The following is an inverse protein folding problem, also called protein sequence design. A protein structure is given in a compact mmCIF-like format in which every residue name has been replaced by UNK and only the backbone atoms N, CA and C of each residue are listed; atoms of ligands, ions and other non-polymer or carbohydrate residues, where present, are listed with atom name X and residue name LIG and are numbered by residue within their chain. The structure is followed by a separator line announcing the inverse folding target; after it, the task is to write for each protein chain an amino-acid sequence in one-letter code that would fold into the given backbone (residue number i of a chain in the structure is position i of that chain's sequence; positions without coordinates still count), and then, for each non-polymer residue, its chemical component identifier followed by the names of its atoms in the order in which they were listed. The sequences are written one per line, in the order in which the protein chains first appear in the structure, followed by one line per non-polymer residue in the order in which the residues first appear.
data_IF_590440912352
#
_entry.id   IF_590440912352
#
_cell.length_a   1.000
_cell.length_b   1.000
_cell.length_c   1.000
_cell.angle_alpha   90.00
_cell.angle_beta   90.00
_cell.angle_gamma   90.00
#
_symmetry.space_group_name_H-M   'P 1'
#
loop_
_entity.id
_entity.type
_entity.pdbx_description
1 polymer ?
#
# COMPACT_ATOMS: atom_id res chain seq x y z
N UNK A 1 -45.26 43.80 26.16
CA UNK A 1 -46.21 44.31 25.01
C UNK A 1 -46.61 43.09 23.63
N UNK A 2 -47.26 42.88 23.07
CA UNK A 2 -48.00 41.04 23.27
C UNK A 2 -48.20 40.83 21.29
N UNK A 3 -47.76 39.28 21.36
CA UNK A 3 -48.86 38.48 21.06
C UNK A 3 -49.48 38.94 19.79
N UNK A 4 -48.68 38.04 18.26
CA UNK A 4 -49.66 37.79 17.41
C UNK A 4 -49.64 36.22 16.86
N UNK A 5 -50.87 36.09 16.45
CA UNK A 5 -51.80 34.48 16.58
C UNK A 5 -51.00 33.01 15.54
N UNK A 6 -51.34 31.69 16.34
CA UNK A 6 -51.49 30.53 15.56
C UNK A 6 -52.22 30.70 14.12
N UNK A 7 -51.63 30.05 13.61
CA UNK A 7 -52.59 29.56 12.12
C UNK A 7 -52.22 27.93 11.91
N UNK A 8 -53.27 26.97 12.45
CA UNK A 8 -52.63 26.00 11.51
C UNK A 8 -53.56 25.86 10.06
N UNK A 9 -53.41 24.31 9.68
CA UNK A 9 -53.81 23.61 8.73
C UNK A 9 -53.26 22.14 8.66
N UNK A 10 -54.21 20.90 8.89
CA UNK A 10 -54.30 19.94 8.97
C UNK A 10 -54.55 18.80 7.72
N UNK A 11 -53.63 17.95 7.33
CA UNK A 11 -54.70 16.52 6.86
C UNK A 11 -55.18 16.65 5.27
N UNK A 12 -54.93 16.09 4.67
CA UNK A 12 -55.46 14.85 3.78
C UNK A 12 -55.13 13.74 3.28
N UNK A 13 -54.81 12.29 4.62
CA UNK A 13 -54.63 11.63 3.58
C UNK A 13 -55.45 10.99 2.86
N UNK A 14 -55.23 10.07 1.88
CA UNK A 14 -56.18 8.59 1.38
C UNK A 14 -55.65 7.44 0.43
N UNK A 15 -55.57 6.82 0.42
CA UNK A 15 -54.83 5.16 0.23
C UNK A 15 -55.93 4.31 -1.12
N UNK A 16 -55.52 3.93 -1.99
CA UNK A 16 -55.82 2.92 -2.84
C UNK A 16 -55.09 1.72 -3.66
N UNK A 17 -54.74 0.91 -3.66
CA UNK A 17 -55.51 -0.79 -3.76
C UNK A 17 -56.02 -1.19 -4.26
N UNK A 18 -56.12 -2.01 -4.87
CA UNK A 18 -55.21 -3.49 -5.27
C UNK A 18 -55.41 -3.83 -6.57
N UNK A 19 -55.06 -4.64 -7.18
CA UNK A 19 -54.64 -6.09 -8.00
C UNK A 19 -53.95 -6.31 -8.96
N UNK A 20 -53.08 -7.41 -8.64
CA UNK A 20 -53.44 -8.35 -9.05
C UNK A 20 -53.36 -9.57 -9.78
N UNK A 21 -52.84 -10.74 -9.67
CA UNK A 21 -52.65 -12.38 -10.03
C UNK A 21 -51.40 -12.85 -10.41
N UNK A 22 -51.15 -13.98 -9.52
CA UNK A 22 -50.22 -15.01 -9.72
C UNK A 22 -50.52 -16.05 -10.50
N UNK A 23 -49.36 -16.73 -11.12
CA UNK A 23 -50.20 -18.25 -10.62
C UNK A 23 -48.86 -19.48 -11.26
N UNK A 24 -48.09 -20.04 -10.55
CA UNK A 24 -48.02 -21.85 -10.07
C UNK A 24 -46.97 -22.05 -11.53
N UNK A 25 -46.02 -23.33 -11.37
CA UNK A 25 -45.93 -24.61 -10.06
C UNK A 25 -44.09 -24.94 -9.77
N UNK A 26 -44.62 -24.98 -8.78
CA UNK A 26 -43.94 -26.18 -8.31
C UNK A 26 -43.15 -27.16 -8.70
N UNK A 27 -42.04 -27.58 -7.76
CA UNK A 27 -41.62 -29.30 -7.14
C UNK A 27 -39.87 -29.03 -7.33
N UNK A 28 -39.00 -30.04 -6.45
CA UNK A 28 -39.09 -30.52 -5.35
C UNK A 28 -37.76 -30.87 -4.70
N UNK A 29 -37.90 -31.34 -3.67
CA UNK A 29 -36.71 -31.82 -3.09
C UNK A 29 -36.85 -33.18 -2.51
N UNK A 30 -36.27 -34.23 -2.38
CA UNK A 30 -35.88 -34.71 -0.84
C UNK A 30 -34.51 -36.00 -1.42
N UNK A 31 -33.74 -35.73 -0.08
CA UNK A 31 -33.20 -36.85 0.27
C UNK A 31 -31.80 -36.81 1.39
N UNK A 32 -31.54 -37.10 2.63
CA UNK A 32 -30.60 -36.80 3.45
C UNK A 32 -29.70 -38.33 3.36
N UNK A 33 -28.80 -38.61 3.02
CA UNK A 33 -27.92 -39.59 4.04
C UNK A 33 -26.22 -39.00 4.75
N UNK A 34 -25.83 -39.40 5.31
CA UNK A 34 -24.43 -39.11 5.70
C UNK A 34 -23.77 -40.32 5.42
N UNK A 35 -22.23 -40.35 5.31
CA UNK A 35 -20.98 -40.84 5.80
C UNK A 35 -19.98 -40.58 5.89
N UNK A 36 -19.81 -40.64 7.29
CA UNK A 36 -18.21 -41.05 7.34
C UNK A 36 -16.70 -40.58 6.37
N UNK A 37 -15.89 -39.36 6.99
CA UNK A 37 -14.25 -39.87 6.93
C UNK A 37 -13.45 -41.01 6.23
N UNK A 38 -12.76 -40.05 5.44
CA UNK A 38 -11.24 -41.37 5.37
C UNK A 38 -10.25 -40.56 4.83
N UNK A 39 -9.07 -40.37 6.20
CA UNK A 39 -7.84 -40.05 5.79
C UNK A 39 -6.73 -40.61 4.68
N UNK A 40 -6.11 -40.50 3.87
CA UNK A 40 -5.29 -40.96 3.70
C UNK A 40 -3.84 -39.33 2.93
N UNK A 41 -2.96 -39.40 3.91
CA UNK A 41 -1.81 -39.67 3.50
C UNK A 41 -1.04 -39.48 2.69
N UNK A 42 0.59 -38.85 2.34
CA UNK A 42 0.86 -38.93 1.76
C UNK A 42 2.50 -39.94 1.33
N UNK A 43 2.77 -40.25 -0.17
CA UNK A 43 4.17 -40.61 -0.01
C UNK A 43 5.28 -39.80 -0.84
N UNK A 44 6.29 -39.37 -0.14
CA UNK A 44 7.50 -39.70 -0.40
C UNK A 44 8.52 -40.75 -0.79
N UNK A 45 10.18 -40.77 -0.74
CA UNK A 45 10.57 -39.96 -1.54
C UNK A 45 11.06 -40.32 -3.00
N UNK A 46 12.35 -41.13 -3.05
CA UNK A 46 13.29 -41.10 -2.62
C UNK A 46 14.59 -40.15 -2.61
N UNK A 47 16.05 -40.45 -1.83
CA UNK A 47 17.14 -40.21 -2.10
C UNK A 47 17.92 -41.15 -3.03
N UNK A 48 18.81 -40.09 -3.73
CA UNK A 48 20.01 -40.96 -4.55
C UNK A 48 21.64 -40.41 -3.55
N UNK A 49 22.30 -41.52 -3.74
CA UNK A 49 23.97 -41.18 -2.54
C UNK A 49 25.04 -41.89 -3.94
N UNK A 50 26.28 -40.99 -3.25
CA UNK A 50 27.52 -41.41 -3.57
C UNK A 50 28.23 -41.26 -4.97
N UNK A 51 29.51 -40.95 -4.22
CA UNK A 51 30.47 -41.10 -5.81
C UNK A 51 31.90 -40.04 -5.11
N UNK A 52 33.18 -40.83 -5.16
CA UNK A 52 34.69 -40.10 -4.46
C UNK A 52 35.02 -39.79 -5.70
N UNK A 53 35.79 -38.34 -5.33
CA UNK A 53 37.30 -38.17 -5.37
C UNK A 53 38.21 -39.18 -6.41
N UNK A 54 39.45 -38.71 -6.65
CA UNK A 54 40.12 -37.68 -6.44
C UNK A 54 41.55 -36.61 -6.92
N UNK A 55 42.14 -35.85 -6.65
CA UNK A 55 43.63 -35.38 -6.73
C UNK A 55 43.81 -34.26 -7.92
N UNK A 56 43.70 -32.99 -7.01
CA UNK A 56 45.50 -31.94 -7.11
C UNK A 56 46.04 -32.47 -8.02
N UNK A 57 46.71 -30.95 -8.94
CA UNK A 57 48.06 -30.77 -8.67
C UNK A 57 48.64 -29.69 -9.30
N UNK A 58 49.04 -28.53 -9.31
CA UNK A 58 50.16 -27.46 -9.58
C UNK A 58 49.99 -26.11 -10.76
N UNK A 59 50.80 -25.25 -10.33
CA UNK A 59 51.28 -24.05 -11.26
C UNK A 59 50.78 -23.05 -11.73
N UNK A 60 50.75 -21.64 -10.99
CA UNK A 60 50.91 -20.54 -11.48
C UNK A 60 52.32 -20.40 -11.93
N UNK A 61 52.66 -19.34 -12.86
CA UNK A 61 52.88 -18.06 -12.01
C UNK A 61 52.67 -16.48 -13.01
N UNK A 62 53.20 -15.99 -12.55
CA UNK A 62 53.73 -13.98 -13.23
C UNK A 62 52.75 -13.49 -14.19
N UNK A 63 52.46 -12.20 -13.00
CA UNK A 63 52.45 -10.59 -13.44
C UNK A 63 52.78 -9.94 -14.92
N UNK A 64 52.33 -9.10 -15.44
CA UNK A 64 52.80 -7.88 -16.31
C UNK A 64 51.96 -6.54 -16.35
N UNK A 65 52.80 -5.72 -15.58
CA UNK A 65 51.77 -4.20 -16.10
C UNK A 65 51.79 -3.77 -17.00
N UNK A 66 51.85 -3.07 -17.73
CA UNK A 66 52.02 -1.74 -18.18
C UNK A 66 50.65 -1.01 -18.94
N UNK A 67 50.87 0.73 -18.45
CA UNK A 67 50.01 1.47 -19.23
C UNK A 67 51.32 2.29 -19.56
N UNK A 68 50.98 3.68 -20.09
CA UNK A 68 49.47 4.23 -20.91
C UNK A 68 49.58 4.04 -22.68
N UNK A 69 48.00 4.46 -22.69
CA UNK A 69 48.03 5.38 -24.08
C UNK A 69 46.37 6.09 -23.98
N UNK A 70 46.94 7.23 -24.37
CA UNK A 70 45.48 8.41 -24.44
C UNK A 70 44.95 7.88 -25.84
N UNK A 71 43.30 8.24 -25.90
CA UNK A 71 42.33 8.01 -26.77
C UNK A 71 41.53 8.61 -26.28
N UNK A 72 41.59 9.70 -27.13
CA UNK A 72 40.06 11.02 -26.88
C UNK A 72 39.03 10.11 -27.50
N UNK A 73 37.85 9.82 -26.72
CA UNK A 73 36.38 9.00 -27.35
C UNK A 73 35.34 9.88 -26.47
N UNK A 74 34.65 11.09 -27.37
CA UNK A 74 34.20 11.65 -26.42
C UNK A 74 32.03 10.95 -26.72
N UNK A 75 31.35 10.04 -25.68
CA UNK A 75 29.99 10.07 -25.35
C UNK A 75 29.71 9.27 -24.24
N UNK A 76 28.26 9.65 -24.37
CA UNK A 76 27.96 9.17 -22.84
C UNK A 76 28.04 8.91 -21.85
N UNK A 77 27.55 10.07 -21.03
CA UNK A 77 27.42 10.23 -19.45
C UNK A 77 26.13 10.87 -19.13
N UNK A 78 24.78 10.06 -19.50
CA UNK A 78 23.82 10.47 -19.28
C UNK A 78 22.95 9.23 -19.12
N UNK A 79 23.33 8.34 -18.45
CA UNK A 79 22.32 7.01 -18.26
C UNK A 79 22.48 6.16 -17.18
N UNK A 80 22.49 7.04 -15.91
CA UNK A 80 22.99 6.60 -14.76
C UNK A 80 21.71 7.14 -13.79
N UNK A 81 20.57 5.71 -14.67
CA UNK A 81 19.30 5.75 -14.09
C UNK A 81 19.09 5.65 -12.20
N UNK A 82 17.94 6.90 -11.89
CA UNK A 82 17.93 6.35 -10.10
C UNK A 82 17.18 5.12 -10.03
N UNK A 83 17.86 4.27 -9.20
CA UNK A 83 17.30 3.70 -8.81
C UNK A 83 17.94 2.98 -7.38
N UNK A 84 17.45 2.55 -6.01
CA UNK A 84 18.61 2.19 -5.06
C UNK A 84 19.26 0.29 -5.51
N UNK A 85 20.44 0.16 -5.74
CA UNK A 85 20.60 -1.14 -5.26
C UNK A 85 20.51 -1.86 -4.44
N UNK A 86 19.81 -3.33 -4.54
CA UNK A 86 19.77 -4.50 -3.34
C UNK A 86 20.74 -5.23 -3.71
N UNK A 87 21.48 -5.51 -2.35
CA UNK A 87 22.52 -6.83 -2.47
C UNK A 87 21.56 -7.97 -1.74
N UNK A 88 21.38 -9.14 -2.22
CA UNK A 88 21.20 -10.31 -1.82
C UNK A 88 22.34 -10.70 -1.53
N UNK A 89 22.92 -11.11 0.02
CA UNK A 89 23.93 -11.57 0.94
C UNK A 89 24.42 -12.53 0.24
N UNK A 90 25.14 -12.88 -0.74
CA UNK A 90 25.43 -14.14 -1.29
C UNK A 90 26.82 -14.64 0.36
N UNK A 91 26.82 -15.93 0.72
CA UNK A 91 28.13 -16.37 1.18
C UNK A 91 29.60 -15.62 0.75
N UNK A 92 30.23 -15.41 1.93
CA UNK A 92 31.39 -14.58 1.40
C UNK A 92 32.43 -15.24 1.01
N UNK A 93 32.61 -15.17 -0.36
CA UNK A 93 33.88 -15.86 -1.17
C UNK A 93 33.72 -15.50 -2.54
N UNK A 94 32.99 -14.81 -3.21
CA UNK A 94 33.41 -14.02 -4.77
C UNK A 94 33.62 -12.44 -4.71
N UNK A 95 34.43 -11.95 -5.86
CA UNK A 95 34.70 -11.09 -6.33
C UNK A 95 34.64 -10.35 -7.63
N UNK A 96 33.43 -10.85 -8.05
CA UNK A 96 32.99 -10.49 -9.45
C UNK A 96 31.77 -8.96 -9.17
N UNK A 97 31.47 -8.44 -10.19
CA UNK A 97 30.19 -7.55 -10.22
C UNK A 97 28.67 -8.04 -9.87
N UNK A 98 28.21 -7.60 -8.59
CA UNK A 98 27.16 -8.33 -8.16
C UNK A 98 26.24 -8.23 -9.08
N UNK A 99 25.04 -8.95 -9.76
CA UNK A 99 23.88 -8.95 -10.38
C UNK A 99 22.81 -8.19 -9.88
N UNK A 100 22.47 -7.48 -10.19
CA UNK A 100 21.63 -6.16 -9.91
C UNK A 100 20.41 -6.95 -10.63
N UNK A 101 19.47 -7.65 -10.30
CA UNK A 101 18.14 -7.92 -10.67
C UNK A 101 17.22 -6.71 -10.41
N UNK A 102 16.64 -6.75 -11.43
CA UNK A 102 15.91 -5.08 -12.00
C UNK A 102 14.72 -5.53 -10.86
N UNK A 103 14.39 -4.52 -10.67
CA UNK A 103 12.83 -4.22 -9.36
C UNK A 103 11.92 -4.91 -10.03
N UNK A 104 10.82 -5.65 -9.47
CA UNK A 104 9.96 -5.49 -10.44
C UNK A 104 8.68 -4.80 -10.82
N UNK A 105 9.17 -3.49 -10.13
CA UNK A 105 7.34 -3.00 -10.50
C UNK A 105 6.65 -2.88 -9.78
N UNK A 106 6.72 -3.48 -8.33
CA UNK A 106 5.77 -3.56 -7.14
C UNK A 106 5.42 -2.93 -6.19
N UNK A 107 6.82 -2.34 -5.86
CA UNK A 107 7.28 -1.08 -4.73
C UNK A 107 7.64 0.14 -4.63
N UNK A 108 7.63 0.97 -4.32
CA UNK A 108 8.10 2.45 -4.11
C UNK A 108 9.51 2.34 -3.80
N UNK A 109 10.45 3.35 -4.25
CA UNK A 109 11.84 3.59 -3.75
C UNK A 109 11.86 4.46 -2.47
N UNK A 110 11.04 5.27 -1.92
CA UNK A 110 11.35 5.69 -1.33
C UNK A 110 10.63 5.69 0.30
N UNK A 111 11.70 5.25 1.20
CA UNK A 111 11.02 5.04 2.57
C UNK A 111 10.37 5.76 3.14
N UNK A 112 9.09 4.70 3.85
CA UNK A 112 7.94 5.30 3.99
C UNK A 112 7.68 6.50 5.10
N UNK A 113 9.02 6.46 6.09
CA UNK A 113 9.00 6.92 7.24
C UNK A 113 10.43 8.30 7.03
N UNK A 114 11.19 8.65 6.02
CA UNK A 114 12.10 9.50 6.07
C UNK A 114 11.80 10.01 4.18
N UNK A 115 10.79 9.50 3.89
CA UNK A 115 10.68 10.30 2.18
C UNK A 115 12.03 10.10 1.12
N UNK A 116 13.00 9.32 1.71
CA UNK A 116 14.09 9.22 0.86
C UNK A 116 14.68 8.05 0.33
N UNK A 117 15.27 7.65 -0.55
CA UNK A 117 16.24 6.44 -1.33
C UNK A 117 16.92 5.96 -0.71
N UNK A 118 17.70 4.64 -0.93
CA UNK A 118 18.12 3.74 -0.21
C UNK A 118 18.47 2.87 -0.34
N UNK A 119 19.12 1.72 1.03
CA UNK A 119 18.82 0.68 0.47
C UNK A 119 16.94 0.39 1.85
N UNK A 120 16.26 -0.49 1.09
CA UNK A 120 15.04 -0.76 1.71
C UNK A 120 14.87 -2.00 2.17
N UNK A 121 13.68 -2.63 2.85
CA UNK A 121 12.84 -3.26 2.66
C UNK A 121 11.53 -3.53 2.15
N UNK A 122 10.99 -4.33 1.71
CA UNK A 122 10.00 -3.77 0.65
C UNK A 122 8.96 -4.86 1.67
N UNK A 123 7.36 -4.72 1.63
CA UNK A 123 6.32 -5.23 2.40
C UNK A 123 5.92 -6.01 1.07
N UNK A 124 5.81 -7.32 1.79
CA UNK A 124 4.99 -8.10 0.79
C UNK A 124 3.58 -8.25 0.50
N UNK A 125 2.14 -7.32 1.36
CA UNK A 125 0.98 -7.07 1.35
C UNK A 125 0.91 -5.25 0.54
N UNK A 126 1.64 -4.47 0.48
CA UNK A 126 1.63 -2.99 -0.32
C UNK A 126 2.54 -2.76 -0.77
N UNK A 127 2.81 -2.17 -1.87
CA UNK A 127 4.12 -1.35 -2.21
C UNK A 127 5.05 -0.38 -1.63
N UNK A 128 4.41 0.39 -0.25
CA UNK A 128 5.60 0.47 0.86
C UNK A 128 6.72 -0.18 1.28
N UNK A 129 7.68 0.66 1.71
CA UNK A 129 9.11 0.82 1.86
C UNK A 129 10.11 1.10 2.82
N UNK A 130 10.76 0.44 3.27
CA UNK A 130 11.57 1.19 4.91
C UNK A 130 12.80 0.74 4.86
N UNK A 131 13.25 1.86 5.36
CA UNK A 131 15.05 1.38 5.98
C UNK A 131 14.52 0.57 6.95
N UNK A 132 15.93 -0.30 7.54
CA UNK A 132 15.49 -1.06 8.60
C UNK A 132 16.09 -0.50 9.41
N UNK A 133 17.13 0.72 9.29
CA UNK A 133 17.22 2.22 10.50
C UNK A 133 15.92 2.70 10.81
N UNK A 134 15.68 3.06 10.08
CA UNK A 134 14.28 4.03 10.54
C UNK A 134 13.16 2.93 11.04
N UNK A 135 12.71 2.21 11.08
CA UNK A 135 12.09 1.16 12.09
C UNK A 135 12.59 0.80 13.10
N UNK A 136 14.37 0.87 13.22
CA UNK A 136 15.12 0.86 14.45
C UNK A 136 15.42 -0.73 14.72
N UNK A 137 15.18 -1.34 13.18
CA UNK A 137 15.38 -3.62 13.59
C UNK A 137 16.40 -3.35 14.15
N UNK A 138 16.82 -5.00 15.19
CA UNK A 138 18.23 -4.93 15.36
C UNK A 138 18.62 -6.03 14.67
N UNK A 139 18.38 -6.33 13.61
CA UNK A 139 18.88 -6.86 12.20
C UNK A 139 17.80 -7.09 11.67
N UNK A 140 18.25 -7.28 9.81
CA UNK A 140 17.08 -7.28 8.53
C UNK A 140 16.40 -8.87 8.72
N UNK A 141 14.87 -8.54 8.30
CA UNK A 141 14.03 -9.46 8.87
C UNK A 141 14.26 -10.98 7.79
N UNK A 142 14.09 -12.19 8.31
CA UNK A 142 14.86 -13.55 7.26
C UNK A 142 12.95 -13.81 6.76
N UNK A 143 12.86 -13.86 5.45
CA UNK A 143 11.42 -14.49 5.27
C UNK A 143 10.62 -13.32 4.89
N UNK A 144 9.46 -13.44 4.47
CA UNK A 144 8.11 -12.84 4.28
C UNK A 144 8.38 -11.83 5.60
N UNK A 145 8.19 -10.16 5.20
CA UNK A 145 7.77 -9.03 5.96
C UNK A 145 6.91 -8.04 5.52
N UNK A 146 5.88 -7.82 6.46
CA UNK A 146 4.83 -7.44 6.60
C UNK A 146 5.44 -5.78 7.66
N UNK A 147 4.86 -4.39 6.84
CA UNK A 147 4.85 -3.24 7.15
C UNK A 147 4.36 -2.66 8.57
N UNK A 148 4.87 -1.48 9.52
CA UNK A 148 4.20 -1.60 10.17
C UNK A 148 2.61 -0.86 10.20
N UNK A 149 2.53 -0.48 9.09
CA UNK A 149 0.82 0.01 8.28
C UNK A 149 0.05 -0.88 7.80
N UNK A 150 0.98 -1.85 7.41
CA UNK A 150 -0.25 -3.07 6.71
C UNK A 150 -0.06 -4.14 8.59
N UNK A 151 0.81 -4.30 9.26
CA UNK A 151 0.23 -4.84 10.59
C UNK A 151 -1.04 -4.62 11.19
N UNK A 152 -0.72 -3.00 11.17
CA UNK A 152 -2.08 -2.31 12.01
C UNK A 152 -3.24 -2.17 11.20
N UNK A 153 -3.43 -2.24 10.07
CA UNK A 153 -4.67 -2.63 8.71
C UNK A 153 -5.12 -3.80 9.54
N UNK A 154 -4.36 -5.16 9.22
CA UNK A 154 -4.61 -6.23 9.56
C UNK A 154 -5.25 -6.80 11.17
N UNK A 155 -4.61 -5.79 12.31
CA UNK A 155 -4.82 -5.89 13.41
C UNK A 155 -6.79 -5.57 13.36
N UNK A 156 -6.65 -4.13 12.67
CA UNK A 156 -8.12 -3.56 13.27
C UNK A 156 -8.74 -3.78 12.01
N UNK A 157 -8.93 -4.87 11.17
CA UNK A 157 -9.94 -5.45 10.07
C UNK A 157 -9.86 -6.83 10.79
N UNK A 158 -8.93 -7.76 11.86
CA UNK A 158 -9.31 -8.52 12.28
C UNK A 158 -10.30 -8.74 13.07
N UNK A 159 -11.18 -10.04 13.08
CA UNK A 159 -12.68 -9.83 13.72
C UNK A 159 -12.42 -10.16 15.27
N UNK A 160 -11.88 -11.09 15.51
CA UNK A 160 -11.25 -10.91 17.06
C UNK A 160 -10.33 -9.76 17.99
N UNK A 161 -9.75 -8.96 17.11
CA UNK A 161 -8.84 -8.06 17.54
C UNK A 161 -9.55 -6.42 17.09
N UNK A 162 -10.45 -6.32 16.32
CA UNK A 162 -11.09 -4.78 16.19
C UNK A 162 -11.33 -4.22 17.35
N UNK A 163 -11.72 -2.54 16.98
CA UNK A 163 -12.11 -2.08 17.76
C UNK A 163 -13.73 -2.07 18.42
N UNK A 164 -14.15 -1.76 19.16
CA UNK A 164 -15.63 -1.71 19.92
C UNK A 164 -16.59 -1.00 18.92
N UNK A 165 -15.65 0.10 18.55
CA UNK A 165 -16.48 1.07 17.32
C UNK A 165 -16.93 -0.01 16.10
N UNK A 166 -15.35 -0.41 16.00
CA UNK A 166 -15.72 -1.28 14.76
C UNK A 166 -16.69 -2.24 14.68
N UNK A 167 -16.51 -2.85 15.61
CA UNK A 167 -17.94 -4.53 15.87
C UNK A 167 -19.00 -4.01 15.71
N UNK A 168 -19.58 -2.40 15.86
CA UNK A 168 -20.85 -2.01 16.08
C UNK A 168 -21.17 -1.26 14.31
N UNK A 169 -20.45 -1.10 13.55
CA UNK A 169 -20.48 -0.44 11.91
C UNK A 169 -20.24 -1.46 10.86
N UNK A 170 -20.99 -0.88 9.95
CA UNK A 170 -21.33 -1.69 8.96
C UNK A 170 -20.35 -0.76 7.93
N UNK A 171 -19.69 -1.70 6.65
CA UNK A 171 -18.57 -1.02 5.86
C UNK A 171 -19.99 0.60 5.19
N UNK A 172 -21.27 0.30 5.03
CA UNK A 172 -21.87 1.61 4.97
C UNK A 172 -22.10 2.66 5.34
N UNK A 173 -21.93 1.93 7.25
CA UNK A 173 -21.55 3.13 7.98
C UNK A 173 -20.28 3.58 8.05
N UNK A 174 -19.53 3.16 8.25
CA UNK A 174 -18.21 3.17 7.54
C UNK A 174 -17.49 4.68 6.70
N UNK A 175 -17.99 4.22 5.76
CA UNK A 175 -17.68 4.55 4.79
C UNK A 175 -18.75 6.21 4.15
N UNK A 176 -20.15 6.03 5.36
CA UNK A 176 -20.13 7.39 5.70
C UNK A 176 -19.65 8.38 6.44
N UNK A 177 -19.20 7.68 7.61
CA UNK A 177 -17.87 8.42 8.27
C UNK A 177 -16.69 9.05 7.76
N UNK A 178 -16.04 7.87 7.39
CA UNK A 178 -15.27 8.58 6.44
C UNK A 178 -15.41 9.49 4.76
N UNK A 179 -16.53 9.73 4.90
CA UNK A 179 -16.89 10.41 3.81
C UNK A 179 -16.87 12.01 4.64
N UNK A 180 -17.47 12.38 5.88
CA UNK A 180 -17.27 13.19 6.42
C UNK A 180 -15.71 14.08 7.13
N UNK A 181 -14.67 12.81 7.57
CA UNK A 181 -13.44 13.46 7.84
C UNK A 181 -13.07 13.76 6.36
N UNK A 182 -13.19 13.16 5.59
CA UNK A 182 -12.79 13.67 3.51
C UNK A 182 -13.24 14.98 3.53
N UNK A 183 -14.55 15.54 3.61
CA UNK A 183 -15.06 16.92 3.74
C UNK A 183 -14.33 17.97 4.84
N UNK A 184 -13.83 17.79 5.62
CA UNK A 184 -12.77 18.17 6.77
C UNK A 184 -11.53 18.18 5.92
N UNK A 185 -11.12 17.15 6.00
CA UNK A 185 -10.31 17.64 4.78
C UNK A 185 -9.89 18.72 3.59
N UNK A 186 -11.02 18.47 3.03
CA UNK A 186 -11.20 19.62 1.80
C UNK A 186 -11.63 21.10 1.95
N UNK A 187 -10.63 21.53 3.21
CA UNK A 187 -11.17 22.77 3.27
C UNK A 187 -10.51 23.79 2.75
N UNK A 188 -10.15 25.47 2.12
CA UNK A 188 -9.78 26.12 1.75
C UNK A 188 -8.25 25.89 1.91
N UNK A 189 -7.20 26.18 0.73
CA UNK A 189 -5.84 26.46 0.94
C UNK A 189 -5.29 24.69 0.28
N UNK A 190 -6.67 23.88 0.43
CA UNK A 190 -6.31 22.23 0.25
C UNK A 190 -6.15 22.06 -1.12
N UNK A 191 -6.27 22.82 -2.47
CA UNK A 191 -6.85 22.59 -3.33
C UNK A 191 -6.09 22.01 -4.52
N UNK A 192 -4.24 22.20 -4.35
CA UNK A 192 -3.88 21.29 -4.77
C UNK A 192 -3.79 19.66 -5.14
N UNK A 193 -3.89 19.23 -3.53
CA UNK A 193 -4.31 18.06 -3.38
C UNK A 193 -5.84 17.52 -3.47
N UNK A 194 -6.55 18.26 -3.87
CA UNK A 194 -8.32 17.88 -4.34
C UNK A 194 -8.47 17.29 -5.57
N UNK A 195 -7.56 16.87 -6.63
CA UNK A 195 -7.30 16.47 -7.84
C UNK A 195 -6.43 15.93 -7.78
N UNK A 196 -5.86 14.39 -8.82
CA UNK A 196 -4.56 13.89 -9.28
C UNK A 196 -3.72 14.83 -9.54
N UNK A 197 -2.45 15.27 -9.59
CA UNK A 197 -1.71 16.15 -10.04
C UNK A 197 -1.48 15.96 -11.55
N UNK A 198 -1.47 17.25 -12.43
CA UNK A 198 -1.68 17.03 -13.94
C UNK A 198 -0.21 16.75 -14.35
N UNK A 199 -0.16 15.47 -15.55
CA UNK A 199 1.20 15.27 -15.97
C UNK A 199 1.35 16.03 -17.44
N UNK A 200 0.08 17.00 -17.89
CA UNK A 200 0.71 17.95 -18.25
C UNK A 200 1.78 19.57 -17.79
N UNK A 201 0.94 19.27 -17.24
CA UNK A 201 1.87 20.67 -15.97
C UNK A 201 3.13 19.84 -15.04
N UNK A 202 3.49 18.70 -14.80
CA UNK A 202 4.33 17.76 -14.10
C UNK A 202 4.92 16.72 -15.00
N UNK A 203 5.39 16.81 -16.03
CA UNK A 203 5.71 15.59 -16.97
C UNK A 203 6.62 14.45 -16.34
N UNK A 204 7.34 14.89 -15.32
CA UNK A 204 8.39 14.07 -14.55
C UNK A 204 8.04 13.40 -13.55
N UNK A 205 6.83 13.69 -12.80
CA UNK A 205 5.92 13.12 -11.64
C UNK A 205 5.67 11.85 -11.72
N UNK A 206 6.27 10.98 -12.52
CA UNK A 206 5.62 9.82 -12.66
C UNK A 206 6.79 8.88 -12.76
N UNK A 207 7.71 10.00 -12.80
CA UNK A 207 9.73 9.13 -12.44
C UNK A 207 9.99 8.92 -11.17
N UNK A 208 9.13 10.05 -10.34
CA UNK A 208 9.29 10.06 -9.10
C UNK A 208 7.82 9.17 -8.06
N UNK A 209 7.19 9.53 -8.32
CA UNK A 209 5.87 9.01 -7.87
C UNK A 209 5.38 7.59 -8.18
N UNK A 210 5.39 6.47 -7.54
CA UNK A 210 5.35 5.64 -7.45
C UNK A 210 3.59 5.30 -6.86
N UNK A 211 2.84 5.79 -6.29
CA UNK A 211 1.65 5.41 -6.33
C UNK A 211 1.12 6.51 -5.92
N UNK A 212 0.32 7.10 -6.56
CA UNK A 212 -0.37 8.54 -6.89
C UNK A 212 -1.68 8.16 -6.30
N UNK A 213 -1.91 9.52 -5.43
CA UNK A 213 -2.89 9.84 -4.09
C UNK A 213 -3.53 10.96 -4.31
N UNK A 214 -4.63 11.67 -4.00
CA UNK A 214 -5.23 12.46 -3.78
C UNK A 214 -6.99 13.02 -3.12
N UNK A 215 -7.04 13.77 -2.71
CA UNK A 215 -8.60 13.54 -2.30
C UNK A 215 -9.83 13.16 -3.07
N UNK A 216 -10.00 13.30 -4.10
CA UNK A 216 -10.92 12.82 -5.44
C UNK A 216 -11.10 11.08 -4.91
N UNK A 217 -9.39 11.20 -5.62
CA UNK A 217 -9.26 9.28 -5.58
C UNK A 217 -9.65 8.87 -4.44
N UNK A 218 -9.18 9.58 -3.02
CA UNK A 218 -9.68 9.30 -1.56
C UNK A 218 -11.42 8.95 -1.84
N UNK A 219 -12.12 9.86 -1.98
CA UNK A 219 -13.27 9.92 -2.46
C UNK A 219 -13.90 8.91 -2.96
N UNK A 220 -13.53 8.54 -4.05
CA UNK A 220 -13.82 7.46 -5.04
C UNK A 220 -13.60 5.69 -4.31
N UNK A 221 -12.51 5.89 -3.87
CA UNK A 221 -12.23 4.48 -2.74
C UNK A 221 -13.09 4.24 -1.37
N UNK A 222 -13.67 5.38 -1.15
CA UNK A 222 -14.44 5.60 0.27
C UNK A 222 -15.87 4.67 -0.48
N UNK A 223 -16.06 5.79 -1.70
CA UNK A 223 -17.64 5.25 -1.92
C UNK A 223 -17.81 4.11 -2.34
N UNK A 224 -16.51 2.99 -2.80
CA UNK A 224 -16.35 1.93 -3.50
C UNK A 224 -16.42 0.98 -2.00
N UNK A 225 -16.23 1.54 -0.76
CA UNK A 225 -15.61 0.81 0.09
C UNK A 225 -14.72 0.02 0.44
N UNK A 226 -13.47 0.97 -0.02
CA UNK A 226 -12.19 0.18 -0.34
C UNK A 226 -11.62 0.00 1.37
N UNK A 227 -12.27 0.29 2.36
CA UNK A 227 -11.91 0.47 3.80
C UNK A 227 -11.98 -0.03 4.25
N UNK A 228 -11.78 -0.98 5.09
CA UNK A 228 -12.25 -2.10 6.28
C UNK A 228 -12.09 -1.09 7.81
N UNK A 229 -11.15 -0.57 7.94
CA UNK A 229 -10.94 -0.01 9.08
C UNK A 229 -10.60 1.76 8.72
N UNK A 230 -10.72 2.60 9.61
CA UNK A 230 -10.00 3.69 9.40
C UNK A 230 -8.57 3.70 9.34
N UNK A 231 -7.50 2.94 9.45
CA UNK A 231 -6.11 2.96 9.73
C UNK A 231 -5.93 2.67 7.77
N UNK A 232 -6.86 1.71 7.36
CA UNK A 232 -6.47 1.98 5.69
C UNK A 232 -6.65 3.06 5.37
N UNK A 233 -7.95 3.89 5.46
CA UNK A 233 -8.11 4.84 4.78
C UNK A 233 -7.04 6.02 4.90
N UNK A 234 -6.66 6.33 6.52
CA UNK A 234 -5.42 6.84 7.38
C UNK A 234 -3.89 6.52 6.70
N UNK A 235 -3.47 5.29 6.21
CA UNK A 235 -2.82 5.16 5.48
C UNK A 235 -2.58 5.18 3.63
N UNK A 236 -3.74 5.61 3.31
CA UNK A 236 -3.96 6.48 2.06
C UNK A 236 -3.77 7.71 2.07
N UNK A 237 -4.65 8.34 3.03
CA UNK A 237 -4.34 10.03 3.60
C UNK A 237 -2.65 10.08 3.25
N UNK A 238 -1.86 9.27 4.31
CA UNK A 238 -0.16 9.36 4.22
C UNK A 238 0.20 9.63 2.44
N UNK A 239 -0.50 8.70 1.47
CA UNK A 239 0.48 8.61 0.28
C UNK A 239 0.46 10.41 -0.20
N UNK A 240 -0.68 11.02 -0.18
CA UNK A 240 -0.53 12.71 -0.32
C UNK A 240 0.87 13.30 0.25
N UNK A 241 0.77 13.00 1.51
CA UNK A 241 2.04 13.87 2.45
C UNK A 241 3.31 12.72 1.88
N UNK A 242 3.37 11.73 2.06
CA UNK A 242 5.17 11.11 1.20
C UNK A 242 5.39 11.66 -0.08
N UNK A 243 4.40 11.53 -1.26
CA UNK A 243 4.87 11.96 -2.07
C UNK A 243 4.97 13.45 -2.73
N UNK A 244 4.04 14.28 -1.99
CA UNK A 244 4.75 15.82 -1.63
C UNK A 244 6.14 16.10 -1.13
N UNK A 245 6.34 15.36 -0.02
CA UNK A 245 7.85 15.70 0.43
C UNK A 245 8.78 14.84 -0.67
N UNK A 246 8.57 14.14 -1.30
CA UNK A 246 8.93 13.36 -2.20
C UNK A 246 9.58 14.31 -3.40
N UNK A 247 7.89 14.86 -4.03
CA UNK A 247 8.28 15.43 -5.20
C UNK A 247 8.61 17.21 -4.76
N UNK A 248 8.25 17.90 -3.70
CA UNK A 248 8.47 19.55 -3.82
C UNK A 248 9.71 19.31 -2.85
N UNK A 249 10.07 18.28 -1.94
CA UNK A 249 10.58 18.22 -0.40
C UNK A 249 10.01 19.04 0.22
N UNK A 250 11.02 18.51 2.04
CA UNK A 250 9.89 18.44 3.24
C UNK A 250 9.74 19.65 3.41
N UNK A 251 10.66 20.71 3.38
CA UNK A 251 10.17 22.37 3.71
C UNK A 251 9.47 23.22 2.27
N UNK A 252 8.81 22.64 1.50
CA UNK A 252 8.06 23.17 0.47
C UNK A 252 6.80 23.47 1.24
N UNK A 253 6.08 24.55 0.61
CA UNK A 253 4.51 25.10 1.17
C UNK A 253 3.27 24.21 1.33
N UNK A 254 3.47 23.31 -0.17
CA UNK A 254 2.73 22.39 -0.34
C UNK A 254 2.80 21.12 0.86
N UNK A 255 4.24 21.00 1.18
CA UNK A 255 4.08 19.86 2.40
C UNK A 255 3.63 20.66 3.61
N UNK A 256 3.86 21.68 3.75
CA UNK A 256 2.75 22.38 5.18
C UNK A 256 1.68 21.67 5.33
N UNK A 257 0.81 22.29 3.42
CA UNK A 257 -0.53 21.54 3.25
C UNK A 257 -0.89 20.47 3.49
N UNK A 258 0.16 19.58 3.25
CA UNK A 258 0.05 18.10 3.09
C UNK A 258 -0.12 17.37 4.62
N UNK A 259 0.88 18.23 5.60
CA UNK A 259 0.73 17.92 7.30
C UNK A 259 -0.54 18.44 7.33
N UNK A 260 -1.42 19.24 7.05
CA UNK A 260 -2.35 19.44 7.63
C UNK A 260 -3.81 18.73 7.60
N UNK A 261 -3.37 17.98 6.32
CA UNK A 261 -4.51 17.37 5.40
C UNK A 261 -4.73 15.89 6.62
N UNK A 262 -3.16 15.54 6.72
CA UNK A 262 -3.11 14.37 7.64
C UNK A 262 -3.12 14.55 8.96
N UNK A 263 -3.21 15.23 9.63
CA UNK A 263 -3.48 15.95 11.18
C UNK A 263 -5.22 15.72 11.28
N UNK A 264 -5.40 16.37 10.53
CA UNK A 264 -7.10 16.70 10.45
C UNK A 264 -7.81 14.83 10.22
N UNK A 265 -7.66 14.27 9.42
CA UNK A 265 -7.47 12.80 9.06
C UNK A 265 -7.68 12.03 10.71
N UNK A 266 -6.00 12.52 11.58
CA UNK A 266 -5.44 12.05 12.82
C UNK A 266 -6.94 12.24 13.63
N UNK A 267 -7.15 13.71 13.87
CA UNK A 267 -7.78 14.30 14.46
C UNK A 267 -9.41 13.81 14.56
N UNK A 268 -9.91 13.77 13.52
CA UNK A 268 -11.41 12.73 13.32
C UNK A 268 -11.26 11.34 13.53
N UNK A 269 -9.91 10.44 13.91
CA UNK A 269 -10.48 9.18 14.72
C UNK A 269 -10.02 9.08 15.81
N UNK A 270 -9.07 10.28 16.57
CA UNK A 270 -8.72 9.70 17.48
C UNK A 270 -9.55 11.41 19.32
N UNK A 271 -10.13 11.50 18.33
CA UNK A 271 -11.38 12.91 19.13
C UNK A 271 -12.84 12.38 18.75
#
# INVERSE_FOLDING_TARGET
FPCVSVAEEEVKTESDAVEGMEISTRSKVPGSVERAAQKRKVPSPPHSSNGHSPAETSSSPVKKKKKPGAVSSSKDQSELRHGPFYYVKQPALTTDPVDVVPQDGRNDFYCWLCHREGQVLCCELCPRVYHAKCLKLPAEPEGDWFCPECEKITVAECIETQSKAMTMLTLDQLSYLLKFALQKMKQPGTEPFQKPVSLEQHPDYAEYIFHAMDLCTLEKNTKKKMYGCTEAFLADVKWILHNCIIYNGGNHKLTATAKVIVKICEHEYYN
#
